data_IF_021946230517
#
_entry.id   IF_021946230517
#
_cell.length_a   1.000
_cell.length_b   1.000
_cell.length_c   1.000
_cell.angle_alpha   90.00
_cell.angle_beta   90.00
_cell.angle_gamma   90.00
#
_symmetry.space_group_name_H-M   'P 1'
#
loop_
_entity.id
_entity.type
_entity.pdbx_description
1 polymer ?
#
# COMPACT_ATOMS: atom_id res chain seq x y z
N UNK A 1 19.68 13.95 28.60
CA UNK A 1 19.31 12.18 28.87
C UNK A 1 17.53 11.96 29.87
N UNK A 2 17.00 13.20 29.88
CA UNK A 2 15.97 13.15 30.18
C UNK A 2 14.58 13.37 28.95
N UNK A 3 15.09 13.76 28.03
CA UNK A 3 14.18 13.84 26.42
C UNK A 3 13.88 12.67 26.01
N UNK A 4 15.17 11.71 26.25
CA UNK A 4 15.47 10.60 25.09
C UNK A 4 13.68 9.68 26.57
N UNK A 5 14.11 9.84 27.75
CA UNK A 5 13.64 9.00 28.61
C UNK A 5 11.75 9.49 28.49
N UNK A 6 11.52 10.55 28.06
CA UNK A 6 10.24 10.48 27.24
C UNK A 6 9.52 10.44 26.18
N UNK A 7 10.42 10.61 25.14
CA UNK A 7 9.98 10.21 23.78
C UNK A 7 10.13 8.52 24.06
N UNK A 8 10.98 7.70 24.72
CA UNK A 8 11.05 6.46 24.94
C UNK A 8 9.62 6.18 25.45
N UNK A 9 9.51 6.85 26.76
CA UNK A 9 7.81 6.47 27.06
C UNK A 9 7.31 6.49 26.82
N UNK A 10 6.99 7.71 25.71
CA UNK A 10 5.59 8.05 24.82
C UNK A 10 5.63 6.49 24.04
N UNK A 11 6.56 6.32 23.36
CA UNK A 11 6.93 5.49 22.31
C UNK A 11 6.31 3.67 22.87
N UNK A 12 6.95 3.70 24.15
CA UNK A 12 6.85 2.54 24.96
C UNK A 12 4.92 2.30 25.42
N UNK A 13 4.48 3.47 25.60
CA UNK A 13 3.21 3.63 25.84
C UNK A 13 2.74 3.38 24.61
N UNK A 14 3.00 3.65 23.91
CA UNK A 14 1.95 3.97 22.00
C UNK A 14 2.12 2.11 21.88
N UNK A 15 3.56 1.93 21.54
CA UNK A 15 4.02 0.45 21.44
C UNK A 15 3.16 -0.51 22.65
N UNK A 16 3.20 -0.57 23.99
CA UNK A 16 2.93 -1.14 24.52
C UNK A 16 1.01 -0.99 24.47
N UNK A 17 0.38 -0.13 24.35
CA UNK A 17 -0.73 -0.15 24.24
C UNK A 17 -0.93 -1.03 22.69
N UNK A 18 -0.11 -0.45 21.83
CA UNK A 18 -0.90 -1.48 20.31
C UNK A 18 -0.67 -3.26 20.41
N UNK A 19 0.56 -3.46 21.22
CA UNK A 19 0.93 -4.89 21.63
C UNK A 19 -0.37 -5.26 22.48
N UNK A 20 -0.80 -4.36 23.38
CA UNK A 20 -1.92 -4.69 24.59
C UNK A 20 -2.81 -5.51 23.71
N UNK A 21 -3.68 -4.29 23.03
CA UNK A 21 -4.47 -5.15 22.35
C UNK A 21 -4.33 -6.36 21.27
N UNK A 22 -3.25 -6.53 20.90
CA UNK A 22 -2.94 -7.96 20.25
C UNK A 22 -2.84 -8.78 21.61
N UNK A 23 -3.27 -8.67 22.80
CA UNK A 23 -2.99 -9.79 23.72
C UNK A 23 -4.77 -10.18 24.19
N UNK A 24 -5.47 -10.11 23.36
CA UNK A 24 -6.67 -10.18 23.61
C UNK A 24 -7.25 -11.66 23.11
N UNK A 25 -7.47 -12.53 24.74
CA UNK A 25 -8.27 -13.83 24.73
C UNK A 25 -7.60 -14.85 24.42
N UNK A 26 -6.73 -15.68 25.74
CA UNK A 26 -6.53 -16.80 25.32
C UNK A 26 -7.68 -17.47 25.46
N UNK A 27 -8.34 -18.44 24.74
CA UNK A 27 -9.80 -19.13 25.17
C UNK A 27 -9.43 -20.22 24.25
N UNK A 28 -9.26 -21.48 24.90
CA UNK A 28 -9.84 -23.17 24.30
C UNK A 28 -10.03 -22.89 23.22
N UNK A 29 -8.42 -22.45 22.10
CA UNK A 29 -8.94 -23.17 20.68
C UNK A 29 -9.81 -24.54 20.16
N UNK A 30 -10.14 -23.65 19.52
CA UNK A 30 -10.14 -25.23 18.15
C UNK A 30 -9.11 -26.11 18.01
N UNK A 31 -9.47 -27.29 18.16
CA UNK A 31 -8.17 -28.47 17.53
C UNK A 31 -7.98 -28.38 15.81
N UNK A 32 -8.83 -27.64 15.40
CA UNK A 32 -8.65 -27.68 13.98
C UNK A 32 -8.41 -25.99 14.15
N UNK A 33 -7.24 -25.26 13.82
CA UNK A 33 -6.91 -23.93 13.76
C UNK A 33 -7.35 -23.31 11.95
N UNK A 34 -7.28 -23.59 10.91
CA UNK A 34 -7.25 -23.50 10.10
C UNK A 34 -7.59 -24.18 8.98
N UNK A 35 -8.17 -24.05 8.04
CA UNK A 35 -8.32 -24.54 6.73
C UNK A 35 -8.12 -24.42 5.27
N UNK A 36 -8.10 -25.23 4.73
CA UNK A 36 -7.10 -24.28 2.68
C UNK A 36 -7.75 -25.49 2.11
N UNK A 37 -8.39 -24.56 1.07
CA UNK A 37 -8.38 -25.15 -0.24
C UNK A 37 -6.86 -25.90 -1.18
N UNK A 38 -7.20 -26.58 -1.54
CA UNK A 38 -6.52 -26.67 -3.32
C UNK A 38 -7.60 -27.04 -4.14
N UNK A 39 -6.73 -26.31 -4.96
CA UNK A 39 -7.80 -25.71 -6.30
C UNK A 39 -7.06 -26.02 -7.26
N UNK A 40 -7.24 -27.48 -8.01
CA UNK A 40 -6.57 -28.03 -9.44
C UNK A 40 -7.52 -27.54 -10.82
N UNK A 41 -6.84 -26.52 -11.60
CA UNK A 41 -7.61 -25.99 -12.68
C UNK A 41 -6.51 -26.05 -13.53
N UNK A 42 -7.09 -26.70 -14.30
CA UNK A 42 -6.12 -27.85 -15.36
C UNK A 42 -4.98 -28.57 -14.83
N UNK A 43 -3.72 -28.07 -15.60
CA UNK A 43 -2.80 -28.54 -14.60
C UNK A 43 -1.69 -27.62 -13.58
N UNK A 44 -2.55 -26.40 -13.28
CA UNK A 44 -2.00 -25.54 -12.27
C UNK A 44 -3.06 -25.50 -11.05
N UNK A 45 -1.95 -25.08 -9.72
CA UNK A 45 -2.81 -24.95 -8.61
C UNK A 45 -3.60 -23.02 -8.62
N UNK A 46 -4.21 -22.91 -8.29
CA UNK A 46 -4.74 -21.67 -7.28
C UNK A 46 -3.90 -21.11 -6.33
N UNK A 47 -3.52 -20.16 -6.55
CA UNK A 47 -2.26 -19.47 -5.33
C UNK A 47 -2.99 -18.04 -5.07
N UNK A 48 -3.01 -17.42 -3.95
CA UNK A 48 -2.98 -15.62 -3.54
C UNK A 48 -1.53 -15.34 -2.93
N UNK A 49 -1.42 -13.73 -3.41
CA UNK A 49 -0.25 -13.29 -2.92
C UNK A 49 -1.06 -12.01 -1.74
N UNK A 50 -0.04 -12.16 -0.51
CA UNK A 50 -0.68 -11.69 0.73
C UNK A 50 0.53 -10.55 0.38
N UNK A 51 -0.38 -9.34 0.74
CA UNK A 51 -0.32 -7.90 0.94
C UNK A 51 0.85 -7.57 1.81
N UNK A 52 0.57 -8.24 3.53
CA UNK A 52 1.75 -7.69 4.37
C UNK A 52 2.69 -9.05 4.42
N UNK A 53 2.78 -10.15 3.82
CA UNK A 53 4.27 -10.93 3.92
C UNK A 53 4.51 -10.66 2.57
N UNK A 54 4.38 -10.60 1.61
CA UNK A 54 4.38 -10.48 0.04
C UNK A 54 5.03 -12.11 -0.42
N UNK A 55 4.24 -12.72 -0.09
CA UNK A 55 4.30 -14.42 -0.24
C UNK A 55 3.21 -15.21 -0.97
N UNK A 56 3.39 -15.72 -1.15
CA UNK A 56 2.48 -16.40 -2.37
C UNK A 56 1.82 -18.04 -1.26
N UNK A 57 0.83 -17.80 -1.07
CA UNK A 57 0.37 -19.18 -0.67
C UNK A 57 -1.74 -19.71 -0.95
N UNK A 58 -1.34 -21.05 -0.56
CA UNK A 58 -2.82 -21.50 -0.88
C UNK A 58 -4.19 -20.91 -0.22
N UNK A 59 -5.37 -20.34 -0.84
CA UNK A 59 -6.53 -19.77 -0.23
C UNK A 59 -6.82 -20.51 0.69
N UNK A 60 -7.09 -20.12 1.84
CA UNK A 60 -6.70 -20.26 3.45
C UNK A 60 -7.29 -19.42 4.59
N UNK A 61 -7.36 -19.59 5.75
CA UNK A 61 -7.41 -19.18 6.50
C UNK A 61 -8.04 -19.82 8.00
N UNK A 62 -8.40 -18.95 8.84
CA UNK A 62 -8.87 -19.53 10.45
C UNK A 62 -10.00 -19.88 10.62
N UNK A 63 -10.56 -20.93 11.33
CA UNK A 63 -11.32 -21.42 11.60
C UNK A 63 -12.05 -20.79 12.66
N UNK A 64 -13.30 -19.79 12.47
CA UNK A 64 -13.61 -19.29 12.94
C UNK A 64 -14.89 -19.97 14.23
N UNK A 65 -14.78 -18.95 15.45
CA UNK A 65 -15.91 -20.09 16.61
C UNK A 65 -17.00 -20.51 15.81
N UNK A 66 -17.05 -21.71 16.16
CA UNK A 66 -18.73 -22.54 15.57
C UNK A 66 -18.89 -22.18 13.88
N UNK A 67 -16.87 -22.39 13.34
CA UNK A 67 -17.32 -22.42 12.14
C UNK A 67 -17.04 -23.98 11.58
N UNK A 68 -17.72 -24.62 11.14
CA UNK A 68 -16.70 -25.63 10.49
C UNK A 68 -15.70 -25.63 9.76
N UNK A 69 -14.47 -26.50 9.91
CA UNK A 69 -13.54 -26.38 8.95
C UNK A 69 -13.71 -26.57 7.25
N UNK A 70 -14.70 -26.87 6.92
CA UNK A 70 -15.08 -27.14 5.60
C UNK A 70 -15.29 -25.57 5.48
N UNK A 71 -16.38 -25.00 6.35
CA UNK A 71 -16.97 -24.09 5.68
C UNK A 71 -15.64 -22.65 6.26
N UNK A 72 -14.69 -22.63 6.79
CA UNK A 72 -13.48 -21.92 6.34
C UNK A 72 -13.32 -22.15 5.26
N UNK A 73 -12.73 -23.45 4.54
CA UNK A 73 -12.49 -23.13 4.06
C UNK A 73 -12.55 -22.40 2.26
N UNK A 74 -14.33 -22.58 2.46
CA UNK A 74 -14.92 -22.00 1.44
C UNK A 74 -15.53 -20.82 1.66
N UNK A 75 -15.61 -20.12 2.85
CA UNK A 75 -15.16 -18.71 2.97
C UNK A 75 -14.20 -18.06 2.36
N UNK A 76 -12.58 -18.33 3.36
CA UNK A 76 -11.34 -18.01 3.01
C UNK A 76 -11.16 -18.02 1.09
N UNK A 77 -11.90 -18.96 0.83
CA UNK A 77 -11.49 -19.32 -0.83
C UNK A 77 -12.28 -17.85 -1.48
N UNK A 78 -13.76 -17.69 -0.94
CA UNK A 78 -14.19 -16.49 -1.52
C UNK A 78 -13.48 -15.25 -1.32
N UNK A 79 -13.62 -15.14 0.17
CA UNK A 79 -12.80 -14.11 0.55
C UNK A 79 -11.49 -13.40 -0.16
N UNK A 80 -10.70 -14.22 -0.68
CA UNK A 80 -9.30 -13.64 -0.82
C UNK A 80 -9.23 -13.76 -3.01
N UNK A 81 -10.05 -15.15 -3.47
CA UNK A 81 -10.19 -15.66 -4.77
C UNK A 81 -11.18 -15.13 -5.56
N UNK A 82 -12.54 -14.75 -4.92
CA UNK A 82 -14.01 -14.85 -5.28
C UNK A 82 -14.37 -15.80 -5.82
N UNK A 83 -13.98 -16.78 -5.91
CA UNK A 83 -14.16 -18.24 -6.31
C UNK A 83 -15.06 -19.00 -5.37
N UNK A 84 -16.46 -19.38 -5.85
CA UNK A 84 -17.40 -19.70 -4.66
C UNK A 84 -16.92 -21.76 -5.03
N UNK A 85 -16.45 -22.01 -4.08
CA UNK A 85 -16.45 -23.59 -4.11
C UNK A 85 -17.50 -24.60 -3.62
N UNK A 86 -17.33 -25.72 -4.00
CA UNK A 86 -17.84 -26.95 -3.19
C UNK A 86 -16.82 -27.81 -2.66
N UNK A 87 -16.71 -28.33 -1.61
CA UNK A 87 -15.87 -29.14 -0.69
C UNK A 87 -16.35 -30.93 -1.51
N UNK A 88 -15.13 -31.15 -2.10
CA UNK A 88 -15.33 -33.04 -2.60
C UNK A 88 -14.86 -33.85 -1.57
N UNK A 89 -13.33 -33.65 -0.94
CA UNK A 89 -12.90 -34.41 0.13
C UNK A 89 -12.05 -33.86 0.94
N UNK A 90 -11.49 -34.45 2.13
CA UNK A 90 -10.58 -34.00 2.63
C UNK A 90 -9.23 -34.70 1.52
N UNK A 91 -7.50 -33.83 1.94
CA UNK A 91 -6.47 -34.50 0.73
C UNK A 91 -5.41 -34.74 1.82
N UNK A 92 -5.98 -34.05 2.89
CA UNK A 92 -4.81 -34.19 4.14
C UNK A 92 -4.79 -33.00 5.27
N UNK A 93 -4.87 -33.23 6.44
CA UNK A 93 -4.00 -32.46 7.66
C UNK A 93 -2.42 -32.16 7.64
N UNK A 94 -2.24 -31.41 8.50
CA UNK A 94 -1.00 -30.79 9.43
C UNK A 94 -1.29 -29.89 9.98
N UNK A 95 -0.73 -30.30 11.20
CA UNK A 95 -0.69 -29.39 12.46
C UNK A 95 -2.08 -29.42 12.92
N UNK A 96 -2.74 -27.87 12.92
CA UNK A 96 -4.02 -27.85 12.77
C UNK A 96 -4.52 -27.15 11.86
N UNK A 97 -4.22 -27.89 10.75
CA UNK A 97 -4.92 -27.20 9.39
C UNK A 97 -5.26 -28.24 8.44
N UNK A 98 -6.53 -27.91 7.85
CA UNK A 98 -6.70 -29.35 6.97
C UNK A 98 -7.31 -29.31 5.78
N UNK A 99 -6.49 -29.78 4.73
CA UNK A 99 -6.84 -29.37 3.00
C UNK A 99 -7.29 -29.93 2.72
N UNK A 100 -8.37 -29.22 2.09
CA UNK A 100 -9.76 -29.88 1.45
C UNK A 100 -9.59 -29.79 -0.63
N UNK A 101 -9.73 -30.92 -1.16
CA UNK A 101 -10.48 -30.82 -2.59
C UNK A 101 -11.40 -29.64 -2.92
N UNK A 102 -10.98 -28.61 -3.29
CA UNK A 102 -12.32 -27.53 -3.60
C UNK A 102 -12.44 -27.66 -4.78
N UNK A 103 -13.48 -27.58 -5.95
CA UNK A 103 -13.95 -27.76 -6.87
C UNK A 103 -14.97 -26.04 -6.89
N UNK A 104 -14.45 -25.42 -7.77
CA UNK A 104 -15.50 -24.48 -7.96
C UNK A 104 -16.75 -24.50 -8.47
N UNK A 105 -17.71 -23.80 -8.08
CA UNK A 105 -19.12 -23.73 -8.58
C UNK A 105 -19.35 -22.73 -10.15
N UNK A 106 -18.36 -22.22 -10.63
CA UNK A 106 -18.20 -21.42 -11.52
C UNK A 106 -17.02 -21.94 -12.47
N UNK A 107 -17.15 -21.48 -13.62
CA UNK A 107 -16.18 -21.50 -14.76
C UNK A 107 -14.79 -20.59 -13.89
N UNK A 108 -13.53 -20.87 -13.67
CA UNK A 108 -12.55 -20.57 -13.54
C UNK A 108 -11.62 -19.68 -14.44
N UNK A 109 -11.57 -18.73 -14.19
CA UNK A 109 -11.04 -17.80 -15.32
C UNK A 109 -9.75 -16.83 -15.37
N UNK A 110 -8.80 -17.26 -16.04
CA UNK A 110 -7.85 -16.74 -16.21
C UNK A 110 -7.33 -16.20 -17.13
N UNK A 111 -6.31 -14.89 -17.18
CA UNK A 111 -5.96 -13.86 -18.32
C UNK A 111 -4.68 -14.75 -18.80
N UNK A 112 -4.65 -14.83 -20.20
CA UNK A 112 -3.68 -15.81 -20.96
C UNK A 112 -2.35 -14.75 -21.06
N UNK A 113 -1.52 -15.47 -20.20
CA UNK A 113 0.07 -14.37 -19.91
C UNK A 113 1.12 -15.22 -20.96
N UNK A 114 1.69 -14.37 -21.75
CA UNK A 114 2.38 -14.94 -22.68
C UNK A 114 4.27 -15.09 -21.33
N UNK A 115 4.38 -15.73 -20.69
CA UNK A 115 5.23 -15.69 -19.69
C UNK A 115 6.13 -17.11 -19.50
N UNK A 116 7.28 -17.00 -18.98
CA UNK A 116 8.24 -18.44 -18.79
C UNK A 116 8.09 -19.19 -17.95
N UNK A 117 6.98 -18.72 -17.27
CA UNK A 117 7.01 -19.62 -16.06
C UNK A 117 5.09 -20.11 -16.30
N UNK A 118 4.73 -20.41 -16.89
CA UNK A 118 3.48 -20.72 -17.55
C UNK A 118 2.42 -20.25 -16.22
N UNK A 119 2.83 -18.69 -15.64
CA UNK A 119 2.37 -17.95 -14.73
C UNK A 119 0.31 -17.24 -15.21
N UNK A 120 -0.51 -17.49 -14.89
CA UNK A 120 -1.49 -16.87 -15.24
C UNK A 120 -2.53 -16.51 -14.07
N UNK A 121 -2.72 -14.91 -14.17
CA UNK A 121 -3.35 -14.25 -13.23
C UNK A 121 -4.99 -14.37 -13.47
N UNK A 122 -5.66 -14.58 -11.84
CA UNK A 122 -6.97 -15.05 -12.30
C UNK A 122 -7.48 -12.97 -11.87
N UNK A 123 -8.75 -12.86 -12.34
CA UNK A 123 -9.17 -11.88 -12.05
C UNK A 123 -10.15 -11.66 -11.01
N UNK A 124 -9.38 -10.90 -9.75
CA UNK A 124 -9.73 -11.11 -8.34
C UNK A 124 -10.63 -9.35 -7.85
N UNK A 125 -10.49 -8.62 -8.49
CA UNK A 125 -10.61 -7.33 -8.15
C UNK A 125 -12.48 -7.34 -7.13
N UNK A 126 -13.11 -7.98 -7.83
CA UNK A 126 -14.57 -8.30 -6.81
C UNK A 126 -14.53 -9.06 -5.36
N UNK A 127 -12.96 -9.48 -5.22
CA UNK A 127 -13.09 -10.35 -4.09
C UNK A 127 -13.65 -9.40 -2.65
N UNK A 128 -13.36 -10.07 -1.62
CA UNK A 128 -13.84 -9.23 -0.53
C UNK A 128 -12.56 -8.66 0.34
N UNK A 129 -11.59 -9.45 -0.12
CA UNK A 129 -10.09 -9.42 0.63
C UNK A 129 -9.07 -8.68 -0.19
N UNK A 130 -9.36 -8.23 -1.74
CA UNK A 130 -9.05 -7.60 -2.84
C UNK A 130 -8.11 -6.26 -1.92
N UNK A 131 -7.09 -6.02 -2.36
CA UNK A 131 -6.36 -4.55 -1.72
C UNK A 131 -6.35 -4.67 -0.10
N UNK A 132 -6.78 -5.95 0.66
CA UNK A 132 -7.16 -5.89 2.01
C UNK A 132 -5.95 -6.59 2.26
N UNK A 133 -6.13 -7.39 2.14
CA UNK A 133 -4.69 -8.77 2.86
C UNK A 133 -4.44 -9.19 1.42
N UNK A 134 -5.28 -9.76 -0.14
CA UNK A 134 -4.56 -10.34 -1.17
C UNK A 134 -4.69 -9.46 -2.38
N UNK A 135 -2.97 -9.12 -2.84
CA UNK A 135 -3.02 -8.37 -3.95
C UNK A 135 -3.43 -9.07 -5.22
N UNK A 136 -3.29 -10.18 -4.87
CA UNK A 136 -3.61 -10.91 -6.66
C UNK A 136 -3.45 -12.28 -6.52
N UNK A 137 -4.48 -12.91 -6.99
CA UNK A 137 -4.25 -14.39 -7.22
C UNK A 137 -4.21 -14.88 -8.88
N UNK A 138 -3.08 -16.42 -8.90
CA UNK A 138 -2.81 -16.82 -10.36
C UNK A 138 -2.68 -18.42 -9.95
N UNK A 139 -3.00 -19.17 -11.49
CA UNK A 139 -2.84 -20.21 -11.73
C UNK A 139 -1.21 -20.73 -12.08
N UNK A 140 -0.42 -21.34 -11.45
CA UNK A 140 0.79 -21.88 -11.46
C UNK A 140 1.10 -23.25 -11.33
N UNK A 141 1.81 -23.36 -12.03
CA UNK A 141 2.31 -25.60 -11.73
C UNK A 141 2.85 -25.26 -10.53
N UNK A 142 2.52 -26.19 -9.73
CA UNK A 142 3.27 -26.52 -8.77
C UNK A 142 5.04 -26.77 -8.58
N UNK A 143 5.54 -27.49 -9.84
CA UNK A 143 7.02 -27.43 -10.19
C UNK A 143 7.55 -26.08 -10.35
N UNK A 144 6.73 -25.22 -11.08
CA UNK A 144 7.02 -23.56 -10.92
C UNK A 144 7.12 -23.00 -9.68
N UNK A 145 7.00 -23.32 -8.71
CA UNK A 145 6.41 -22.36 -7.25
C UNK A 145 7.69 -22.05 -6.71
N UNK A 146 8.11 -20.78 -6.93
CA UNK A 146 9.53 -20.58 -6.24
C UNK A 146 9.58 -20.81 -4.56
N UNK A 147 10.45 -21.67 -4.16
CA UNK A 147 10.30 -21.46 -2.78
C UNK A 147 10.80 -20.17 -2.07
N UNK A 148 11.54 -19.67 -2.28
CA UNK A 148 11.63 -18.54 -1.32
C UNK A 148 10.47 -17.46 -1.38
N UNK A 149 9.97 -17.48 -2.87
CA UNK A 149 8.22 -16.32 -2.96
C UNK A 149 6.81 -17.55 -1.51
N UNK A 150 7.32 -18.51 -1.71
CA UNK A 150 5.76 -19.48 -0.93
C UNK A 150 6.37 -19.59 0.46
N UNK A 151 5.18 -19.01 0.83
CA UNK A 151 5.01 -18.45 2.43
C UNK A 151 5.75 -19.62 3.21
N UNK A 152 5.50 -20.83 3.41
CA UNK A 152 5.62 -22.08 4.09
C UNK A 152 6.48 -23.27 3.19
N UNK A 153 7.85 -22.43 2.91
CA UNK A 153 8.53 -23.33 1.96
C UNK A 153 8.72 -25.10 1.71
N UNK A 154 8.77 -25.60 3.16
CA UNK A 154 8.49 -26.73 3.57
C UNK A 154 7.17 -27.38 3.33
N UNK A 155 6.03 -26.77 3.45
CA UNK A 155 4.57 -27.55 2.06
C UNK A 155 5.11 -27.61 0.93
N UNK A 156 6.11 -27.37 0.41
CA UNK A 156 5.73 -26.99 -1.51
C UNK A 156 5.62 -28.98 -1.76
N UNK A 157 6.36 -29.28 -1.36
CA UNK A 157 6.64 -30.60 -1.48
C UNK A 157 4.90 -31.88 -1.10
N UNK A 158 4.12 -31.51 -0.27
CA UNK A 158 2.92 -31.92 0.46
C UNK A 158 2.31 -31.39 -0.68
N UNK A 159 2.16 -29.96 -1.08
CA UNK A 159 0.83 -29.28 -1.75
C UNK A 159 0.85 -30.15 -3.09
N UNK A 160 2.17 -30.45 -3.94
CA UNK A 160 1.97 -31.33 -5.12
C UNK A 160 1.41 -32.60 -4.91
N UNK A 161 1.98 -33.10 -3.40
CA UNK A 161 0.93 -34.59 -3.41
C UNK A 161 -0.12 -33.92 -2.78
N UNK A 162 -0.59 -33.15 -3.10
CA UNK A 162 -2.19 -32.56 -2.71
C UNK A 162 -2.99 -32.46 -4.28
N UNK A 163 -1.81 -31.56 -4.88
CA UNK A 163 -2.78 -31.14 -5.97
C UNK A 163 -2.89 -32.61 -7.31
N UNK A 164 -1.99 -33.84 -7.33
CA UNK A 164 -2.32 -34.88 -7.54
C UNK A 164 -3.42 -35.72 -7.45
N UNK A 165 -3.74 -35.47 -6.16
CA UNK A 165 -5.12 -36.13 -5.80
C UNK A 165 -6.40 -35.35 -6.21
N UNK A 166 -6.16 -34.34 -6.11
CA UNK A 166 -7.48 -32.67 -6.45
C UNK A 166 -7.96 -32.97 -7.49
N UNK A 167 -9.15 -32.67 -7.60
CA UNK A 167 -10.34 -32.83 -8.83
C UNK A 167 -9.63 -31.70 -9.98
N UNK A 168 -8.89 -32.54 -11.51
CA UNK A 168 -8.93 -31.42 -12.27
C UNK A 168 -9.96 -30.89 -13.00
N UNK A 169 -10.38 -29.39 -13.09
CA UNK A 169 -11.51 -28.50 -13.81
C UNK A 169 -10.94 -27.27 -15.02
N UNK A 170 -11.83 -27.39 -15.68
CA UNK A 170 -11.32 -27.14 -16.84
C UNK A 170 -11.24 -25.23 -16.38
N UNK A 171 -10.20 -25.03 -17.56
CA UNK A 171 -10.43 -23.16 -17.13
C UNK A 171 -10.15 -22.41 -18.55
N UNK A 172 -10.72 -21.49 -18.39
CA UNK A 172 -11.14 -20.62 -19.36
C UNK A 172 -10.45 -19.05 -19.30
N UNK A 173 -9.16 -19.02 -20.83
CA UNK A 173 -8.72 -18.35 -20.66
C UNK A 173 -9.33 -17.10 -21.58
N UNK A 174 -8.96 -16.27 -21.34
CA UNK A 174 -8.86 -14.65 -21.98
C UNK A 174 -7.85 -14.03 -21.92
N UNK A 175 -8.07 -12.61 -22.79
CA UNK A 175 -6.92 -11.77 -23.52
C UNK A 175 -6.88 -10.80 -22.60
N UNK A 176 -8.12 -9.96 -22.07
CA UNK A 176 -8.27 -9.36 -21.56
C UNK A 176 -10.19 -9.14 -20.76
N UNK A 177 -10.68 -8.44 -19.85
CA UNK A 177 -12.05 -8.29 -19.41
C UNK A 177 -12.38 -7.08 -19.58
N UNK A 178 -11.60 -5.99 -20.41
CA UNK A 178 -12.48 -4.79 -20.80
C UNK A 178 -14.02 -4.48 -20.46
N UNK A 179 -14.83 -5.41 -20.88
CA UNK A 179 -16.10 -5.17 -21.09
C UNK A 179 -16.51 -5.42 -19.23
N UNK A 180 -16.14 -6.26 -18.72
CA UNK A 180 -15.88 -5.73 -16.78
C UNK A 180 -16.18 -4.73 -16.21
N UNK A 181 -14.88 -3.68 -17.13
CA UNK A 181 -14.90 -2.52 -16.10
C UNK A 181 -16.28 -1.57 -16.73
N UNK A 182 -16.46 -0.57 -15.94
CA UNK A 182 -17.24 0.33 -15.85
C UNK A 182 -16.99 1.56 -17.52
N UNK A 183 -18.05 1.81 -18.42
CA UNK A 183 -18.57 2.20 -19.44
C UNK A 183 -17.30 3.00 -19.13
N UNK A 184 -17.12 3.94 -18.10
CA UNK A 184 -15.99 5.46 -18.89
C UNK A 184 -14.92 4.29 -18.44
N UNK A 185 -14.05 3.77 -17.90
CA UNK A 185 -12.89 3.07 -17.72
C UNK A 185 -12.71 2.26 -19.27
N UNK A 186 -14.06 1.72 -19.70
CA UNK A 186 -13.52 1.07 -20.93
C UNK A 186 -13.00 1.96 -22.29
N UNK A 187 -13.80 2.97 -22.06
CA UNK A 187 -12.67 4.06 -23.28
C UNK A 187 -11.22 4.54 -22.86
N UNK A 188 -11.37 4.34 -21.43
CA UNK A 188 -9.54 4.50 -21.02
C UNK A 188 -8.96 3.40 -21.62
N UNK A 189 -9.24 2.40 -20.96
CA UNK A 189 -8.72 1.03 -21.76
C UNK A 189 -8.49 0.77 -23.05
N UNK A 190 -9.43 1.28 -23.78
CA UNK A 190 -9.04 1.26 -25.49
C UNK A 190 -7.94 2.37 -26.07
N UNK A 191 -7.76 3.39 -25.22
CA UNK A 191 -6.73 4.85 -25.35
C UNK A 191 -5.60 3.96 -24.74
N UNK A 192 -5.17 3.40 -23.73
CA UNK A 192 -4.21 2.30 -23.37
C UNK A 192 -3.47 1.84 -24.18
N UNK A 193 -4.40 0.65 -24.67
CA UNK A 193 -3.87 -0.11 -25.92
C UNK A 193 -3.80 0.89 -26.57
N UNK A 194 -4.49 1.31 -27.48
CA UNK A 194 -4.12 2.03 -28.45
C UNK A 194 -2.45 2.88 -28.31
N UNK A 195 -2.14 3.43 -27.14
CA UNK A 195 -1.09 4.24 -26.32
C UNK A 195 -0.21 2.98 -26.99
N UNK A 196 -0.07 1.82 -25.92
CA UNK A 196 0.95 0.64 -26.25
C UNK A 196 1.33 0.47 -27.74
N UNK A 197 0.13 0.41 -28.05
CA UNK A 197 0.40 0.60 -29.87
C UNK A 197 1.34 1.16 -30.77
N UNK A 198 1.33 2.26 -30.12
CA UNK A 198 2.06 3.35 -31.14
C UNK A 198 3.71 3.20 -30.55
N UNK A 199 3.66 2.83 -28.99
CA UNK A 199 5.08 2.65 -28.40
C UNK A 199 5.89 1.24 -29.21
N UNK A 200 4.92 -0.09 -29.70
CA UNK A 200 5.22 -1.02 -29.79
C UNK A 200 5.83 -0.79 -31.59
N UNK A 201 5.89 0.01 -31.75
CA UNK A 201 6.22 1.02 -33.43
C UNK A 201 7.50 1.39 -33.67
N UNK A 202 7.66 1.67 -32.18
CA UNK A 202 9.44 2.24 -31.78
C UNK A 202 10.47 1.25 -31.98
N UNK A 203 11.57 1.42 -32.01
CA UNK A 203 12.44 0.22 -32.57
C UNK A 203 12.78 -0.37 -30.69
N UNK A 204 13.10 -1.26 -30.71
CA UNK A 204 13.17 -2.30 -29.45
C UNK A 204 14.01 -1.47 -28.30
N UNK A 205 15.14 -1.09 -29.06
CA UNK A 205 15.96 0.09 -27.97
C UNK A 205 15.10 1.15 -27.88
N UNK A 206 14.78 1.95 -28.74
CA UNK A 206 13.95 2.68 -28.01
C UNK A 206 12.75 3.14 -27.21
N UNK A 207 11.87 1.39 -27.53
CA UNK A 207 11.18 1.47 -26.35
C UNK A 207 11.42 1.24 -25.08
N UNK A 208 12.58 -0.06 -24.97
CA UNK A 208 13.18 -0.24 -24.32
C UNK A 208 13.41 1.02 -22.99
N UNK A 209 14.09 1.62 -23.71
CA UNK A 209 14.50 3.02 -22.86
C UNK A 209 13.48 4.16 -22.72
N UNK A 210 12.07 4.26 -22.92
CA UNK A 210 10.93 4.59 -22.33
C UNK A 210 10.49 3.93 -21.74
N UNK A 211 10.27 2.90 -21.77
CA UNK A 211 9.81 1.92 -20.56
C UNK A 211 10.50 2.46 -19.23
N UNK A 212 11.83 1.79 -19.63
CA UNK A 212 12.81 2.33 -18.25
C UNK A 212 12.39 3.69 -17.49
N UNK A 213 12.48 4.66 -18.21
CA UNK A 213 12.17 5.87 -18.00
C UNK A 213 11.09 6.03 -17.30
N UNK A 214 10.09 5.54 -17.62
CA UNK A 214 8.47 5.18 -17.37
C UNK A 214 8.43 4.57 -16.01
N UNK A 215 9.27 3.80 -15.72
CA UNK A 215 9.38 2.60 -14.72
C UNK A 215 10.16 3.49 -13.15
N UNK A 216 10.85 4.26 -14.04
CA UNK A 216 12.04 5.29 -13.14
C UNK A 216 11.11 6.18 -12.46
N UNK A 217 10.46 6.87 -13.33
CA UNK A 217 9.50 7.97 -12.41
C UNK A 217 8.41 7.67 -11.95
N UNK A 218 8.24 6.10 -12.21
CA UNK A 218 7.36 5.75 -10.68
C UNK A 218 7.39 5.41 -9.61
N UNK A 219 8.67 5.49 -9.44
CA UNK A 219 9.40 5.42 -7.71
C UNK A 219 9.85 6.78 -7.28
N UNK A 220 8.70 7.94 -7.84
CA UNK A 220 8.79 8.90 -7.67
C UNK A 220 6.66 8.84 -6.98
N UNK A 221 6.37 8.03 -6.64
CA UNK A 221 5.17 7.64 -6.49
C UNK A 221 5.40 7.23 -4.90
N UNK A 222 6.70 6.37 -4.42
CA UNK A 222 7.00 5.90 -3.76
C UNK A 222 7.24 6.41 -2.51
N UNK A 223 6.56 5.90 -1.43
CA UNK A 223 6.51 7.04 0.29
C UNK A 223 7.82 7.50 0.70
N UNK A 224 8.81 6.55 0.11
CA UNK A 224 11.14 6.78 0.58
C UNK A 224 10.90 8.16 0.01
N UNK A 225 10.15 8.77 -1.11
CA UNK A 225 10.58 9.93 -1.22
C UNK A 225 10.31 11.09 -0.46
N UNK A 226 8.97 11.29 0.76
CA UNK A 226 8.83 11.88 1.38
C UNK A 226 10.19 12.02 2.95
N UNK A 227 11.36 10.70 2.84
CA UNK A 227 12.22 10.87 3.43
C UNK A 227 13.11 11.59 3.05
N UNK A 228 13.27 12.42 1.99
CA UNK A 228 14.10 13.28 1.17
C UNK A 228 13.43 14.73 1.36
N UNK A 229 12.44 14.60 0.70
CA UNK A 229 11.44 15.87 1.20
C UNK A 229 11.18 16.73 2.40
N UNK A 230 11.02 16.01 3.26
CA UNK A 230 10.52 16.92 4.73
C UNK A 230 12.13 17.20 5.27
N UNK A 231 13.20 16.58 4.70
CA UNK A 231 14.74 16.95 5.71
C UNK A 231 14.99 18.02 4.45
N UNK A 232 14.77 18.17 3.15
CA UNK A 232 14.62 19.23 2.01
C UNK A 232 14.03 20.68 2.91
N UNK A 233 12.91 20.24 2.80
CA UNK A 233 11.97 21.37 3.16
C UNK A 233 12.15 22.10 4.70
N UNK A 234 12.66 21.54 5.65
CA UNK A 234 12.77 21.68 6.89
C UNK A 234 14.69 22.62 6.75
N UNK A 235 15.25 22.64 5.75
CA UNK A 235 16.43 23.23 5.59
C UNK A 235 16.07 24.58 4.57
N UNK A 236 15.64 24.18 3.86
CA UNK A 236 15.07 25.05 3.06
C UNK A 236 13.81 26.54 3.68
N UNK A 237 12.92 26.39 4.21
CA UNK A 237 12.06 27.00 4.10
C UNK A 237 11.38 26.87 6.25
N UNK A 238 12.11 26.19 6.97
CA UNK A 238 11.95 26.37 8.20
C UNK A 238 10.83 25.39 8.59
N UNK A 239 11.16 25.54 10.08
CA UNK A 239 10.16 24.48 10.70
C UNK A 239 8.15 24.14 10.59
N UNK A 240 8.08 25.43 10.85
CA UNK A 240 7.07 25.88 10.52
C UNK A 240 5.89 25.27 8.81
N UNK A 241 6.96 26.00 7.82
CA UNK A 241 6.46 25.17 6.67
C UNK A 241 6.18 23.64 6.44
N UNK A 242 7.39 22.92 7.30
CA UNK A 242 7.48 21.65 7.27
C UNK A 242 6.65 20.76 7.90
N UNK A 243 6.07 21.60 9.07
CA UNK A 243 4.54 20.92 9.57
C UNK A 243 3.46 21.28 8.89
N UNK A 244 3.65 22.43 8.51
CA UNK A 244 2.44 22.74 7.76
C UNK A 244 1.98 21.75 6.30
N UNK A 245 2.85 21.50 5.32
CA UNK A 245 3.02 20.14 4.63
C UNK A 245 2.99 18.56 5.08
N UNK A 246 3.57 18.37 6.11
CA UNK A 246 3.44 17.09 6.72
C UNK A 246 1.71 17.04 7.03
N UNK A 247 1.43 17.79 7.63
CA UNK A 247 -0.48 18.22 7.84
C UNK A 247 -1.01 17.71 6.90
N UNK A 248 -0.80 18.41 5.60
CA UNK A 248 -1.51 18.69 4.83
C UNK A 248 -1.37 17.32 3.75
N UNK A 249 -0.20 16.42 4.28
CA UNK A 249 0.09 15.19 3.17
C UNK A 249 -1.01 14.01 4.40
N UNK A 250 -0.82 14.37 5.26
CA UNK A 250 -1.70 13.74 6.68
C UNK A 250 -3.37 13.44 6.37
N UNK A 251 -3.35 14.34 6.01
CA UNK A 251 -4.95 14.93 5.51
C UNK A 251 -5.53 14.40 4.62
N UNK A 252 -4.43 14.98 3.41
CA UNK A 252 -5.21 14.79 1.70
C UNK A 252 -4.84 13.59 1.71
N UNK A 253 -4.54 12.50 2.43
CA UNK A 253 -3.69 10.58 2.81
C UNK A 253 -5.14 10.21 2.73
N UNK A 254 -6.00 10.40 4.29
CA UNK A 254 -6.66 10.12 4.91
C UNK A 254 -7.74 10.69 3.87
N UNK A 255 -8.09 11.62 3.21
CA UNK A 255 -9.19 11.96 2.25
C UNK A 255 -9.20 10.85 1.59
N UNK A 256 -8.10 10.85 0.75
CA UNK A 256 -8.31 10.01 -0.16
C UNK A 256 -8.26 8.39 0.04
N UNK A 257 -8.17 7.88 1.41
CA UNK A 257 -7.96 6.19 1.05
C UNK A 257 -9.50 6.35 1.51
N UNK A 258 -10.30 6.91 2.42
CA UNK A 258 -11.28 7.07 2.99
C UNK A 258 -11.96 7.03 1.71
N UNK A 259 -11.67 8.09 0.80
CA UNK A 259 -12.52 8.19 -0.53
C UNK A 259 -12.25 6.92 -1.67
N UNK A 260 -11.30 5.91 -1.49
CA UNK A 260 -11.05 4.62 -1.94
C UNK A 260 -11.65 3.57 -1.90
N UNK A 261 -11.87 3.67 -0.48
CA UNK A 261 -13.06 2.28 0.04
C UNK A 261 -14.26 2.90 -0.19
N UNK A 262 -14.67 4.47 -0.48
CA UNK A 262 -16.24 4.72 -1.01
C UNK A 262 -16.13 3.90 -2.82
N UNK A 263 -15.24 4.42 -3.43
CA UNK A 263 -15.55 3.98 -4.50
C UNK A 263 -15.47 2.45 -5.21
N UNK A 264 -14.57 1.89 -4.52
CA UNK A 264 -13.60 0.62 -4.85
C UNK A 264 -13.93 0.33 -6.22
N UNK A 265 -13.11 1.26 -7.47
CA UNK A 265 -12.73 0.98 -8.23
C UNK A 265 -11.26 0.51 -8.67
N UNK A 266 -11.08 -0.61 -9.31
CA UNK A 266 -9.46 -0.85 -9.58
C UNK A 266 -8.86 -0.48 -10.57
N UNK A 267 -7.72 -0.80 -10.65
CA UNK A 267 -6.63 -0.42 -11.68
C UNK A 267 -6.65 -0.59 -13.28
N UNK A 268 -6.37 0.26 -14.23
CA UNK A 268 -6.51 -0.38 -15.52
C UNK A 268 -5.87 -2.09 -15.63
N UNK A 269 -4.96 -2.46 -14.90
CA UNK A 269 -3.84 -3.74 -14.88
C UNK A 269 -5.17 -4.60 -14.64
N UNK A 270 -6.11 -4.70 -13.94
CA UNK A 270 -6.59 -6.01 -13.61
C UNK A 270 -7.18 -6.01 -14.72
N UNK A 271 -8.00 -5.31 -15.87
CA UNK A 271 -8.74 -5.90 -16.98
C UNK A 271 -7.88 -6.42 -18.17
N UNK A 272 -6.33 -6.31 -18.01
CA UNK A 272 -5.45 -6.17 -18.69
C UNK A 272 -4.81 -7.58 -18.63
N UNK A 273 -4.49 -8.78 -19.36
CA UNK A 273 -3.57 -9.59 -19.55
C UNK A 273 -1.70 -9.10 -19.84
N UNK A 274 -1.61 -8.42 -18.67
CA UNK A 274 -0.12 -7.76 -18.46
C UNK A 274 0.56 -8.28 -17.41
N UNK A 275 1.94 -8.83 -17.45
CA UNK A 275 2.59 -9.22 -16.57
C UNK A 275 2.31 -8.13 -15.11
N UNK A 276 2.05 -8.72 -13.82
CA UNK A 276 1.65 -8.54 -12.45
C UNK A 276 2.82 -7.05 -12.12
N UNK A 277 2.76 -6.28 -12.47
CA UNK A 277 2.96 -5.58 -11.51
C UNK A 277 3.65 -5.92 -9.71
N UNK A 278 4.30 -6.31 -9.33
CA UNK A 278 4.24 -7.18 -8.14
C UNK A 278 3.53 -6.18 -6.64
N UNK A 279 3.59 -4.89 -7.11
CA UNK A 279 3.53 -3.80 -5.99
C UNK A 279 2.11 -3.16 -5.59
N UNK A 280 1.25 -3.18 -6.79
CA UNK A 280 0.10 -2.29 -7.07
C UNK A 280 -1.15 -3.51 -6.65
N UNK A 281 -1.39 -3.19 -5.24
CA UNK A 281 -3.15 -3.36 -4.98
C UNK A 281 -3.75 -2.55 -4.67
N UNK A 282 -4.88 -3.05 -4.74
CA UNK A 282 -6.45 -2.16 -4.49
C UNK A 282 -6.99 -1.42 -5.38
N UNK A 283 -7.85 0.02 -4.81
CA UNK A 283 -8.07 0.50 -5.03
C UNK A 283 -7.32 1.80 -5.81
N UNK A 284 -7.90 2.52 -7.48
CA UNK A 284 -6.84 3.46 -7.81
C UNK A 284 -7.49 4.32 -8.08
N UNK A 285 -9.14 4.29 -7.83
CA UNK A 285 -9.84 5.94 -7.68
C UNK A 285 -9.71 6.70 -6.15
N UNK A 286 -9.49 7.61 -5.51
CA UNK A 286 -8.55 8.57 -6.64
C UNK A 286 -7.45 8.25 -6.33
N UNK A 287 -6.71 8.95 -7.13
CA UNK A 287 -5.28 8.91 -7.04
C UNK A 287 -4.48 9.29 -5.61
N UNK A 288 -3.97 8.70 -4.93
CA UNK A 288 -3.32 9.35 -3.82
C UNK A 288 -1.79 9.47 -4.21
N UNK A 289 -0.78 9.26 -5.28
CA UNK A 289 0.18 10.01 -5.18
C UNK A 289 0.12 11.58 -5.96
N UNK A 290 -1.18 11.30 -6.69
CA UNK A 290 -1.53 12.56 -7.69
C UNK A 290 -1.98 13.96 -6.93
N UNK A 291 -2.88 13.22 -5.40
CA UNK A 291 -3.58 14.42 -4.60
C UNK A 291 -2.53 14.90 -3.56
N UNK A 292 -1.47 13.96 -3.03
CA UNK A 292 -0.05 14.06 -2.51
C UNK A 292 0.88 15.22 -3.42
N UNK A 293 1.18 14.63 -4.13
CA UNK A 293 2.35 15.47 -5.26
C UNK A 293 1.44 17.27 -5.27
N UNK A 294 0.36 17.29 -6.01
CA UNK A 294 -0.69 18.46 -6.39
C UNK A 294 -0.69 19.03 -5.42
N UNK A 295 -0.85 18.30 -3.92
CA UNK A 295 -1.36 19.43 -2.69
C UNK A 295 0.21 19.84 -2.39
N UNK A 296 1.08 19.25 -2.03
CA UNK A 296 3.02 20.10 -2.06
C UNK A 296 2.97 20.77 -2.56
N UNK A 297 3.23 20.45 -4.06
CA UNK A 297 3.73 21.31 -5.43
C UNK A 297 2.77 22.66 -4.84
N UNK A 298 1.35 22.95 -4.86
CA UNK A 298 0.52 23.88 -4.21
C UNK A 298 0.95 24.64 -3.63
N UNK A 299 1.35 24.42 -2.54
CA UNK A 299 2.05 24.83 -1.20
C UNK A 299 3.54 25.34 -1.65
N UNK A 300 4.65 24.28 -1.78
CA UNK A 300 5.44 25.05 -2.36
C UNK A 300 5.58 26.00 -3.10
N UNK A 301 4.42 26.22 -4.44
CA UNK A 301 4.44 27.60 -5.36
C UNK A 301 3.72 28.10 -4.54
N UNK A 302 3.21 28.28 -3.83
CA UNK A 302 2.83 29.60 -2.81
C UNK A 302 3.45 30.13 -1.87
N UNK A 303 4.60 29.42 -1.57
CA UNK A 303 5.55 29.58 -0.82
C UNK A 303 6.45 30.33 -1.22
N UNK A 304 7.09 29.73 -2.85
CA UNK A 304 8.06 30.37 -3.22
C UNK A 304 7.62 31.51 -4.22
N UNK A 305 6.12 32.02 -4.26
CA UNK A 305 5.64 33.14 -4.99
C UNK A 305 6.12 34.46 -3.80
N UNK A 306 6.29 34.46 -3.02
CA UNK A 306 6.18 35.05 -1.71
C UNK A 306 7.54 35.57 -1.32
N UNK A 307 8.54 34.87 -2.20
CA UNK A 307 10.06 35.36 -2.49
C UNK A 307 10.49 35.22 -3.74
N UNK A 308 9.32 35.91 -5.08
CA UNK A 308 9.36 35.95 -6.61
C UNK A 308 9.87 34.85 -7.25
N UNK A 309 9.73 33.53 -6.79
CA UNK A 309 10.30 32.60 -8.10
C UNK A 309 8.97 31.83 -8.87
N UNK A 310 8.74 32.37 -10.12
CA UNK A 310 7.61 31.57 -10.61
C UNK A 310 7.97 30.56 -11.33
N UNK A 311 9.26 30.36 -11.90
CA UNK A 311 9.64 29.23 -12.48
C UNK A 311 8.99 27.64 -12.58
N UNK A 312 8.42 27.66 -11.08
CA UNK A 312 8.48 26.06 -10.55
C UNK A 312 6.84 26.16 -11.26
N UNK A 313 5.73 26.31 -11.49
CA UNK A 313 4.55 26.31 -11.51
C UNK A 313 4.82 25.43 -12.98
N UNK A 314 5.76 26.22 -13.93
CA UNK A 314 5.82 25.73 -15.25
C UNK A 314 7.00 24.29 -15.08
N UNK A 315 7.67 24.26 -14.70
CA UNK A 315 8.59 23.03 -14.55
C UNK A 315 7.67 21.51 -13.58
N UNK A 316 6.96 21.80 -12.42
CA UNK A 316 5.80 20.97 -11.84
C UNK A 316 4.92 20.58 -12.47
N UNK A 317 4.26 21.32 -13.22
CA UNK A 317 3.37 20.93 -15.02
C UNK A 317 4.18 19.84 -15.44
N UNK A 318 4.71 19.86 -16.12
CA UNK A 318 5.98 19.30 -17.14
C UNK A 318 5.84 18.13 -16.36
N UNK A 319 6.63 17.65 -15.18
CA UNK A 319 7.01 16.87 -13.85
C UNK A 319 5.51 16.19 -13.95
N UNK A 320 4.73 16.23 -13.56
CA UNK A 320 3.23 16.10 -13.17
C UNK A 320 2.32 14.95 -14.53
N UNK A 321 2.91 16.14 -15.89
CA UNK A 321 2.33 15.57 -17.06
C UNK A 321 3.28 13.95 -17.18
N UNK A 322 4.37 14.25 -17.19
CA UNK A 322 5.50 13.09 -17.43
C UNK A 322 4.60 11.88 -16.39
N UNK A 323 4.89 12.54 -15.24
CA UNK A 323 4.22 10.73 -14.44
C UNK A 323 3.25 10.70 -14.83
N UNK A 324 1.62 11.39 -15.30
CA UNK A 324 0.84 10.81 -15.65
C UNK A 324 0.71 10.35 -16.47
N UNK A 325 1.60 10.32 -17.40
CA UNK A 325 1.92 10.00 -18.93
C UNK A 325 2.48 8.12 -18.59
N UNK A 326 3.39 8.36 -17.68
CA UNK A 326 4.06 6.78 -17.18
C UNK A 326 3.31 6.13 -16.38
N UNK A 327 1.67 6.73 -15.55
CA UNK A 327 1.10 6.19 -14.66
C UNK A 327 -0.04 4.86 -15.47
N UNK A 328 -0.29 6.21 -16.80
CA UNK A 328 -1.25 5.77 -17.37
C UNK A 328 -0.91 4.42 -18.54
N UNK A 329 0.37 4.27 -18.97
CA UNK A 329 1.35 3.71 -19.60
C UNK A 329 1.19 2.13 -19.38
N UNK A 330 1.66 2.23 -17.67
CA UNK A 330 1.99 1.00 -17.20
C UNK A 330 0.95 0.44 -16.43
N UNK A 331 -0.58 1.28 -16.60
CA UNK A 331 -1.65 0.86 -16.49
C UNK A 331 -2.25 0.72 -14.59
N UNK A 332 -1.20 1.67 -14.05
CA UNK A 332 -1.42 1.57 -12.54
C UNK A 332 -2.27 2.49 -11.93
N UNK A 333 -2.96 3.32 -13.03
CA UNK A 333 -4.00 4.62 -12.84
C UNK A 333 -4.43 4.56 -14.07
N UNK A 334 -6.08 5.23 -14.08
CA UNK A 334 -6.81 5.50 -14.98
C UNK A 334 -6.27 7.30 -15.24
N UNK A 335 -6.88 7.50 -16.08
CA UNK A 335 -6.98 9.25 -16.06
C UNK A 335 -7.81 10.30 -15.29
N UNK A 336 -8.86 9.31 -14.99
CA UNK A 336 -10.00 9.87 -13.74
C UNK A 336 -9.65 9.90 -12.34
N UNK A 337 -8.39 8.58 -12.35
CA UNK A 337 -8.13 8.72 -10.99
C UNK A 337 -7.23 9.37 -10.65
N UNK A 338 -5.97 9.51 -11.56
CA UNK A 338 -4.85 11.04 -11.73
C UNK A 338 -5.80 12.25 -11.42
N UNK A 339 -7.11 12.64 -12.23
CA UNK A 339 -7.68 13.80 -12.64
C UNK A 339 -8.08 14.31 -11.12
N UNK A 340 -9.35 12.76 -9.98
CA UNK A 340 -10.30 13.18 -9.06
C UNK A 340 -8.73 13.39 -7.76
N UNK A 341 -7.32 12.85 -8.03
CA UNK A 341 -6.46 12.96 -7.20
C UNK A 341 -5.81 14.42 -6.92
N UNK A 342 -5.52 14.88 -7.70
CA UNK A 342 -5.43 16.01 -8.29
C UNK A 342 -6.13 16.92 -8.08
N UNK A 343 -7.46 16.68 -8.43
CA UNK A 343 -8.70 17.84 -7.49
C UNK A 343 -8.72 17.85 -6.12
N UNK A 344 -8.50 16.65 -5.46
CA UNK A 344 -8.27 16.41 -4.14
C UNK A 344 -7.58 17.34 -3.06
N UNK A 345 -6.10 16.99 -4.10
CA UNK A 345 -4.84 17.30 -3.28
C UNK A 345 -4.73 19.29 -3.64
N UNK A 346 -5.34 19.41 -4.70
CA UNK A 346 -5.33 21.23 -4.98
C UNK A 346 -6.86 21.74 -3.98
N UNK A 347 -7.68 21.26 -3.64
CA UNK A 347 -8.77 21.54 -2.88
C UNK A 347 -8.01 21.61 -1.66
N UNK A 348 -7.39 20.35 -1.33
CA UNK A 348 -6.76 20.51 0.44
C UNK A 348 -5.54 21.45 0.87
N UNK A 349 -4.84 21.77 -0.52
CA UNK A 349 -3.66 22.82 -0.59
C UNK A 349 -4.48 24.49 -0.30
N UNK A 350 -5.38 24.60 -1.71
CA UNK A 350 -6.06 25.62 -1.09
C UNK A 350 -6.93 26.41 -0.35
N UNK A 351 -7.44 25.37 0.54
CA UNK A 351 -8.38 25.46 2.09
C UNK A 351 -7.01 25.79 2.76
N UNK A 352 -5.87 25.34 3.00
CA UNK A 352 -4.66 25.30 3.35
C UNK A 352 -4.63 27.03 3.57
N UNK A 353 -3.83 26.89 2.27
CA UNK A 353 -3.44 28.48 1.71
C UNK A 353 -4.31 29.59 2.27
N UNK A 354 -5.92 29.30 2.03
CA UNK A 354 -7.04 30.07 2.69
C UNK A 354 -7.19 30.42 3.45
N UNK A 355 -6.97 29.43 4.31
CA UNK A 355 -6.78 29.77 5.95
C UNK A 355 -5.74 30.52 6.54
N UNK A 356 -4.52 30.17 5.97
CA UNK A 356 -3.55 31.35 6.84
C UNK A 356 -3.32 32.60 6.07
N UNK A 357 -4.10 32.85 4.99
CA UNK A 357 -4.72 34.31 4.53
C UNK A 357 -5.25 34.88 5.23
N UNK A 358 -6.16 34.40 6.52
CA UNK A 358 -7.29 35.23 7.45
C UNK A 358 -6.31 35.05 8.33
N UNK A 359 -6.95 36.35 8.64
CA UNK A 359 -6.14 37.45 10.08
C UNK A 359 -6.46 36.85 11.23
N UNK A 360 -7.93 36.37 11.52
CA UNK A 360 -7.95 36.09 12.43
C UNK A 360 -7.96 34.74 12.94
N UNK A 361 -7.19 34.02 11.97
CA UNK A 361 -6.94 32.50 11.95
C UNK A 361 -5.34 32.42 12.02
N UNK A 362 -4.62 32.21 13.37
CA UNK A 362 -3.57 31.19 13.58
C UNK A 362 -3.11 30.44 13.16
N UNK A 363 -3.03 30.10 11.67
CA UNK A 363 -2.89 28.47 10.76
C UNK A 363 -1.69 27.28 12.02
N UNK A 364 -0.92 28.04 12.53
CA UNK A 364 0.29 27.01 13.01
C UNK A 364 -0.31 26.93 14.51
N UNK A 365 -1.14 27.29 14.92
CA UNK A 365 -1.40 27.05 16.52
C UNK A 365 -2.76 26.24 16.20
N UNK A 366 -3.28 25.90 15.66
CA UNK A 366 -4.94 25.14 14.97
C UNK A 366 -4.16 23.90 14.69
N UNK A 367 -3.05 23.96 13.85
CA UNK A 367 -2.79 22.57 13.37
C UNK A 367 -1.05 21.75 14.27
N UNK A 368 -1.21 22.73 15.19
CA UNK A 368 -0.31 22.27 16.15
C UNK A 368 -1.02 21.95 17.29
N UNK A 369 -2.70 22.04 17.79
CA UNK A 369 -3.27 21.93 18.81
C UNK A 369 -3.49 20.51 18.53
N UNK A 370 -3.19 20.05 20.16
CA UNK A 370 -3.32 19.02 20.39
C UNK A 370 -4.91 18.50 20.12
N UNK A 371 -5.98 19.06 20.84
CA UNK A 371 -7.17 18.52 20.36
C UNK A 371 -7.00 17.95 18.79
N UNK A 372 -6.69 18.44 17.86
CA UNK A 372 -6.96 17.89 16.46
C UNK A 372 -6.77 16.91 16.08
N UNK A 373 -5.24 16.94 16.61
CA UNK A 373 -4.55 15.39 16.40
C UNK A 373 -5.08 13.91 17.14
N UNK A 374 -5.75 14.45 18.34
CA UNK A 374 -6.96 13.83 18.89
C UNK A 374 -7.89 13.00 18.21
N UNK A 375 -8.86 14.01 17.35
CA UNK A 375 -9.83 14.03 16.62
C UNK A 375 -8.99 13.06 15.17
N UNK A 376 -8.38 12.96 14.94
CA UNK A 376 -7.36 12.16 13.81
C UNK A 376 -7.14 11.28 14.33
N UNK A 377 -6.96 11.17 15.59
CA UNK A 377 -6.41 9.63 16.06
C UNK A 377 -8.35 8.60 15.89
N UNK A 378 -8.78 9.54 16.59
CA UNK A 378 -10.19 8.78 16.86
C UNK A 378 -10.90 8.67 15.73
N UNK A 379 -10.88 9.31 14.73
CA UNK A 379 -10.92 9.03 12.48
C UNK A 379 -10.55 7.86 12.63
N UNK A 380 -8.93 7.81 12.59
CA UNK A 380 -8.46 6.65 12.43
C UNK A 380 -8.32 5.38 12.99
N UNK A 381 -8.98 5.58 13.98
CA UNK A 381 -9.42 4.35 14.99
C UNK A 381 -10.55 3.94 14.36
N UNK A 382 -11.29 4.86 13.77
CA UNK A 382 -12.76 4.42 13.31
C UNK A 382 -12.42 3.58 12.07
N UNK A 383 -11.30 4.64 10.99
CA UNK A 383 -11.30 3.84 9.65
C UNK A 383 -10.75 2.47 10.19
N UNK A 384 -10.07 2.28 10.53
CA UNK A 384 -9.08 0.79 11.01
C UNK A 384 -9.74 -0.17 11.85
N UNK A 385 -11.21 -0.08 12.67
CA UNK A 385 -11.87 -0.57 12.87
C UNK A 385 -13.62 -1.01 12.04
N UNK A 386 -13.75 -0.50 10.83
CA UNK A 386 -14.21 -0.50 9.82
C UNK A 386 -14.01 -0.79 8.27
N UNK A 387 -12.69 -0.21 8.02
CA UNK A 387 -11.42 -1.27 7.43
C UNK A 387 -10.44 -1.57 7.60
N UNK A 388 -10.32 -2.70 8.31
CA UNK A 388 -8.85 -3.33 8.48
C UNK A 388 -8.05 -3.28 7.44
N UNK A 389 -7.57 -2.59 6.62
CA UNK A 389 -6.59 -2.30 6.13
C UNK A 389 -5.46 -2.16 6.46
N UNK A 390 -4.20 -2.74 6.07
CA UNK A 390 -3.10 -2.24 6.88
C UNK A 390 -2.37 -0.83 6.78
N UNK A 391 -2.97 -0.20 5.49
CA UNK A 391 -2.68 1.18 5.24
C UNK A 391 -3.18 2.22 6.47
N UNK A 392 -4.54 2.06 6.99
CA UNK A 392 -4.77 2.82 8.13
C UNK A 392 -4.07 2.42 9.36
N UNK A 393 -3.78 1.12 9.46
CA UNK A 393 -2.84 0.91 10.46
C UNK A 393 -1.31 2.08 10.99
N UNK A 394 -0.90 1.93 9.46
CA UNK A 394 0.15 2.50 9.39
C UNK A 394 0.38 4.35 9.53
N UNK A 395 -0.89 4.76 9.67
CA UNK A 395 -1.43 5.81 9.18
C UNK A 395 -1.58 6.58 10.71
N UNK A 396 -2.35 5.53 11.31
CA UNK A 396 -2.95 5.58 12.35
C UNK A 396 -1.66 5.66 13.25
N UNK A 397 -0.44 5.06 13.55
CA UNK A 397 0.77 5.00 14.14
C UNK A 397 1.49 6.74 13.42
N UNK A 398 1.80 6.77 12.61
CA UNK A 398 2.52 8.11 11.90
C UNK A 398 1.48 8.97 12.92
N UNK A 399 0.05 9.32 13.10
CA UNK A 399 -0.76 10.27 13.80
C UNK A 399 -0.43 10.30 15.04
N UNK A 400 -0.42 8.78 15.70
CA UNK A 400 -0.29 8.89 16.88
C UNK A 400 1.17 9.61 17.12
N UNK A 401 2.12 9.02 16.72
CA UNK A 401 3.49 9.74 16.57
C UNK A 401 4.23 11.03 16.34
N UNK A 402 2.86 11.73 15.82
CA UNK A 402 2.83 12.98 15.02
C UNK A 402 2.08 14.11 16.41
N UNK A 403 1.11 13.37 17.24
CA UNK A 403 0.73 14.00 18.26
C UNK A 403 2.30 13.72 19.71
N UNK A 404 2.81 12.91 19.80
CA UNK A 404 3.76 12.79 20.78
C UNK A 404 5.29 13.88 20.35
N UNK A 405 5.33 13.96 18.88
CA UNK A 405 6.38 15.14 18.45
C UNK A 405 5.75 16.64 19.40
N UNK A 406 4.95 16.69 18.59
CA UNK A 406 3.95 17.69 19.21
C UNK A 406 4.05 18.09 20.92
N UNK A 407 3.59 17.02 21.44
CA UNK A 407 3.89 17.17 23.01
C UNK A 407 5.36 17.45 23.69
N UNK A 408 6.17 16.91 22.44
CA UNK A 408 7.58 17.40 22.93
C UNK A 408 8.10 18.34 22.58
N UNK A 409 8.12 19.42 21.57
CA UNK A 409 8.06 19.99 20.61
C UNK A 409 8.45 21.28 21.65
N UNK A 410 9.93 21.76 21.22
CA UNK A 410 10.78 22.71 21.90
C UNK A 410 9.93 24.21 21.07
N UNK A 411 9.68 25.56 21.93
CA UNK A 411 8.96 26.45 21.17
C UNK A 411 10.45 27.42 20.23
N UNK A 412 11.50 27.23 21.10
CA UNK A 412 12.74 27.38 19.92
C UNK A 412 12.81 26.75 18.33
N UNK A 413 12.82 27.83 17.49
CA UNK A 413 13.17 27.53 16.73
C UNK A 413 14.33 27.23 16.20
N UNK A 414 14.69 25.57 15.53
CA UNK A 414 16.17 25.23 15.40
C UNK A 414 16.32 24.96 13.76
N UNK A 415 17.33 25.40 13.43
CA UNK A 415 17.61 25.67 11.77
C UNK A 415 19.01 24.12 11.53
N UNK A 416 18.74 23.64 10.87
CA UNK A 416 20.00 22.69 10.49
C UNK A 416 20.41 23.39 9.46
N UNK A 417 21.58 23.17 8.95
CA UNK A 417 22.78 23.50 8.18
C UNK A 417 22.95 22.63 6.72
N UNK A 418 23.06 23.10 5.73
CA UNK A 418 23.37 22.10 4.40
C UNK A 418 23.98 20.51 4.78
N UNK A 419 25.04 21.07 5.91
CA UNK A 419 26.17 19.94 5.69
C UNK A 419 25.37 18.85 7.13
N UNK A 420 24.18 18.96 7.68
CA UNK A 420 23.56 18.04 8.53
C UNK A 420 22.60 17.20 7.74
N UNK A 421 21.87 18.21 6.56
CA UNK A 421 20.63 17.70 6.23
C UNK A 421 20.78 16.23 5.73
N UNK A 422 22.25 15.82 4.65
CA UNK A 422 22.32 15.05 3.74
C UNK A 422 22.89 13.59 4.69
N UNK A 423 23.64 13.95 6.12
CA UNK A 423 23.75 12.37 6.93
C UNK A 423 22.15 12.29 7.80
N UNK A 424 21.50 13.41 7.63
CA UNK A 424 20.56 12.42 8.71
C UNK A 424 19.65 11.98 7.23
N UNK A 425 19.13 12.51 5.68
CA UNK A 425 18.69 11.92 4.86
C UNK A 425 18.96 10.80 4.87
N UNK A 426 20.43 10.14 4.69
CA UNK A 426 21.33 8.98 4.14
C UNK A 426 21.07 8.18 5.58
N UNK A 427 21.28 8.60 7.10
CA UNK A 427 20.62 7.51 8.05
C UNK A 427 19.05 7.40 8.17
N UNK A 428 17.76 8.25 7.81
CA UNK A 428 16.35 8.16 7.67
C UNK A 428 16.36 6.79 6.38
N UNK A 429 17.04 7.02 4.65
CA UNK A 429 17.15 6.09 3.91
C UNK A 429 17.56 4.74 4.49
N UNK A 430 18.80 4.68 4.95
CA UNK A 430 19.50 3.46 5.54
C UNK A 430 18.51 2.69 6.10
N UNK A 431 18.41 3.35 7.53
CA UNK A 431 16.92 2.67 8.04
C UNK A 431 15.65 1.81 7.54
N UNK A 432 15.46 3.19 6.13
CA UNK A 432 14.15 2.04 5.58
C UNK A 432 14.67 1.57 4.98
N UNK A 433 15.38 0.90 4.56
CA UNK A 433 16.49 -0.64 3.55
C UNK A 433 16.56 -1.67 4.65
N UNK A 434 17.01 -0.95 6.00
CA UNK A 434 16.94 -2.04 7.34
C UNK A 434 15.58 -3.15 7.14
N UNK A 435 14.76 -1.69 7.77
CA UNK A 435 13.21 -2.04 7.56
C UNK A 435 12.68 -3.25 6.30
N UNK A 436 12.66 -2.93 5.15
CA UNK A 436 12.94 -3.31 4.16
C UNK A 436 13.07 -4.98 4.49
N UNK A 437 14.61 -4.73 4.29
CA UNK A 437 15.25 -6.16 4.81
C UNK A 437 15.06 -7.22 6.04
N UNK A 438 14.53 -6.44 6.90
CA UNK A 438 13.91 -7.58 7.75
C UNK A 438 12.34 -8.27 7.72
N UNK A 439 11.86 -7.47 6.59
CA UNK A 439 10.67 -8.20 6.79
C UNK A 439 10.52 -9.91 6.04
N UNK A 440 12.12 -10.04 5.13
CA UNK A 440 11.92 -11.04 5.28
C UNK A 440 11.60 -12.09 6.05
N UNK A 441 12.83 -12.04 6.88
CA UNK A 441 12.63 -12.48 8.27
C UNK A 441 11.15 -12.76 9.32
N UNK A 442 10.25 -12.13 8.94
CA UNK A 442 8.93 -12.19 9.83
C UNK A 442 7.61 -12.36 8.52
N UNK A 443 8.29 -13.04 7.46
CA UNK A 443 7.03 -12.71 6.58
C UNK A 443 6.40 -14.13 6.01
N UNK A 444 6.62 -15.07 7.48
CA UNK A 444 5.94 -16.35 7.49
C UNK A 444 4.64 -15.57 8.91
N UNK A 445 4.32 -14.39 9.31
CA UNK A 445 3.62 -14.01 10.35
C UNK A 445 3.10 -12.81 9.75
N UNK A 446 1.66 -12.49 9.28
CA UNK A 446 1.17 -11.52 8.89
C UNK A 446 1.26 -10.43 10.02
N UNK A 447 0.81 -10.83 11.12
CA UNK A 447 1.01 -9.88 12.42
C UNK A 447 1.94 -9.01 12.11
N UNK A 448 3.29 -9.86 12.54
CA UNK A 448 4.84 -9.68 12.90
C UNK A 448 5.34 -8.52 11.63
N UNK A 449 4.53 -9.42 10.44
CA UNK A 449 5.27 -8.07 9.54
C UNK A 449 4.15 -7.03 9.18
N UNK A 450 3.14 -6.51 9.83
CA UNK A 450 1.98 -5.59 9.89
C UNK A 450 2.67 -4.95 10.86
N UNK A 451 3.22 -5.25 12.02
CA UNK A 451 3.89 -4.85 13.26
C UNK A 451 5.50 -4.01 13.29
N UNK A 452 6.10 -4.36 12.24
CA UNK A 452 6.78 -4.21 11.90
C UNK A 452 6.74 -2.85 10.17
N UNK A 453 5.74 -2.92 9.86
CA UNK A 453 5.31 -2.15 8.73
C UNK A 453 4.81 -0.66 9.63
N UNK A 454 3.98 -1.21 10.33
CA UNK A 454 3.36 -0.03 11.34
C UNK A 454 4.21 0.65 11.76
N UNK A 455 5.53 0.30 12.68
CA UNK A 455 6.42 0.98 12.87
C UNK A 455 7.14 1.87 12.26
N UNK A 456 7.46 1.30 11.23
CA UNK A 456 8.50 1.79 10.11
C UNK A 456 8.60 3.52 10.21
N UNK A 457 7.93 3.60 9.34
CA UNK A 457 7.64 5.24 9.69
C UNK A 457 7.32 6.36 11.06
N UNK A 458 7.33 5.48 11.66
CA UNK A 458 7.03 6.55 13.20
C UNK A 458 8.24 6.57 13.70
N UNK A 459 9.47 5.20 13.69
CA UNK A 459 10.57 5.51 13.62
C UNK A 459 11.46 6.30 13.11
N UNK A 460 11.57 6.48 11.90
CA UNK A 460 12.13 7.47 10.65
C UNK A 460 11.87 8.71 10.79
N UNK A 461 10.33 8.89 11.50
CA UNK A 461 10.02 10.28 12.30
C UNK A 461 10.69 10.65 13.57
N UNK A 462 10.81 10.03 14.23
CA UNK A 462 11.56 10.15 15.49
C UNK A 462 12.74 10.21 15.39
N UNK A 463 13.81 9.68 14.32
CA UNK A 463 14.87 9.92 13.97
C UNK A 463 15.27 11.12 13.43
N UNK A 464 14.47 11.66 12.55
CA UNK A 464 14.58 13.05 11.84
C UNK A 464 14.02 14.03 12.97
N UNK A 465 13.36 13.79 14.23
CA UNK A 465 13.25 15.06 15.14
C UNK A 465 14.39 15.14 15.58
N UNK A 466 14.79 14.08 16.38
CA UNK A 466 15.64 14.00 17.65
C UNK A 466 16.91 13.80 16.81
N UNK A 467 17.41 14.10 15.67
CA UNK A 467 18.54 14.39 15.19
C UNK A 467 18.20 16.06 14.67
N UNK A 468 17.49 17.00 14.43
CA UNK A 468 16.95 18.15 14.52
C UNK A 468 17.21 18.44 15.92
N UNK A 469 16.82 18.32 17.11
CA UNK A 469 16.61 18.44 18.10
C UNK A 469 18.31 18.66 18.48
N UNK A 470 19.21 17.38 18.68
CA UNK A 470 20.34 17.51 18.78
C UNK A 470 21.61 18.25 18.15
N UNK A 471 21.63 18.21 16.77
CA UNK A 471 21.88 18.64 16.00
C UNK A 471 22.27 20.19 15.66
N UNK A 472 20.65 20.14 15.36
CA UNK A 472 20.63 21.87 15.01
C UNK A 472 20.49 22.96 15.67
N UNK A 473 21.52 23.84 15.32
CA UNK A 473 21.71 25.15 16.18
C UNK A 473 20.43 25.91 16.34
N UNK A 474 20.37 26.91 17.44
CA UNK A 474 18.99 27.41 18.05
C UNK A 474 19.47 28.62 16.43
N UNK A 475 18.18 28.67 16.45
CA UNK A 475 18.08 30.02 14.69
C UNK A 475 18.67 31.72 15.55
#
# INVERSE_FOLDING_TARGET
MTIFKQLDRVFLFFTLTFFSSLLFAEQKQPEIEGAACVIRADDKLVLVNEILTGKSWLPAGNVKRGEKPESAAQRETWEETGLVVSINKVLGQRNNTIYYDCISDSEIVAFHIDDSFDAHQLPIWFAPHYGVEISSAMLISPEMINAQEYRFPEQLKRIAGYFEQATPQPVRYVDNLVESAPTFNQMELAWLNEFRLLLDKLPTHAEAIIEELFKLSLQLNHPIILLVLFPYLYWRFGRDFSYKVFFAVTITSLIVLLAKQGFQLPPPQVYLANQVLPQFSGYSLPSLPFAVWMCVITLLINKMRENGADYLAGTSVGLMTWLAISSFYTGTHFIVDMLSGLLIGGLCAWHLIRLDNKRDVELMTLIQSKALWFVLIAAGLVMVSVWPIPVFGIWLGIIGTALGVIYTADENEKRITAELIIPITISMVAIYWLFEYSEVFVSRSSVLSFGLDAVRYPVLMILFVVSVRKFAKAA
#
